data_IF_413189304255
#
_entry.id   IF_413189304255
#
_cell.length_a   1.000
_cell.length_b   1.000
_cell.length_c   1.000
_cell.angle_alpha   90.00
_cell.angle_beta   90.00
_cell.angle_gamma   90.00
#
_symmetry.space_group_name_H-M   'P 1'
#
loop_
_entity.id
_entity.type
_entity.pdbx_description
1 polymer ?
#
# COMPACT_ATOMS: atom_id res chain seq x y z
N UNK A 1 -20.09 24.65 -6.99
CA UNK A 1 -19.47 23.37 -7.77
C UNK A 1 -18.22 23.39 -8.39
N UNK A 2 -16.84 23.55 -7.58
CA UNK A 2 -15.93 23.12 -8.12
C UNK A 2 -15.89 21.90 -9.25
N UNK A 3 -15.69 21.97 -10.32
CA UNK A 3 -15.28 20.68 -11.35
C UNK A 3 -14.22 20.08 -10.88
N UNK A 4 -14.23 19.05 -10.68
CA UNK A 4 -13.38 18.46 -10.06
C UNK A 4 -12.88 17.90 -11.30
N UNK A 5 -11.19 18.57 -11.41
CA UNK A 5 -10.44 18.76 -12.05
C UNK A 5 -9.96 16.55 -12.10
N UNK A 6 -9.83 16.04 -13.13
CA UNK A 6 -9.44 15.01 -13.10
C UNK A 6 -8.13 14.69 -12.56
N UNK A 7 -7.49 13.90 -11.29
CA UNK A 7 -6.27 13.99 -10.90
C UNK A 7 -5.86 13.23 -12.09
N UNK A 8 -4.60 13.80 -13.18
CA UNK A 8 -4.42 13.47 -14.17
C UNK A 8 -3.02 12.45 -13.83
N UNK A 9 -2.42 13.03 -12.92
CA UNK A 9 -1.07 12.02 -12.42
C UNK A 9 -0.78 11.34 -11.30
N UNK A 10 0.10 10.22 -11.31
CA UNK A 10 0.87 9.89 -10.13
C UNK A 10 1.08 11.11 -9.37
N UNK A 11 1.76 12.15 -9.78
CA UNK A 11 2.00 13.15 -8.82
C UNK A 11 0.65 14.03 -8.06
N UNK A 12 0.07 14.50 -8.85
CA UNK A 12 -1.38 14.81 -7.79
C UNK A 12 -2.09 13.67 -7.32
N UNK A 13 -2.16 12.67 -7.41
CA UNK A 13 -2.76 11.68 -6.52
C UNK A 13 -1.93 12.05 -5.17
N UNK A 14 -0.50 11.34 -5.15
CA UNK A 14 0.21 11.90 -4.23
C UNK A 14 0.01 13.10 -3.27
N UNK A 15 -0.01 14.25 -3.93
CA UNK A 15 -0.17 15.59 -3.51
C UNK A 15 -1.25 15.71 -2.95
N UNK A 16 -2.31 15.49 -3.21
CA UNK A 16 -3.63 15.26 -3.14
C UNK A 16 -4.01 14.87 -1.31
N UNK A 17 -3.24 13.46 -1.79
CA UNK A 17 -3.27 12.46 -0.43
C UNK A 17 -2.42 13.14 0.47
N UNK A 18 -1.46 13.68 0.52
CA UNK A 18 -0.81 14.80 1.33
C UNK A 18 -1.47 15.83 1.75
N UNK A 19 -1.78 16.23 1.29
CA UNK A 19 -2.74 17.63 1.27
C UNK A 19 -3.94 17.49 2.17
N UNK A 20 -4.68 16.45 1.70
CA UNK A 20 -5.72 16.13 2.09
C UNK A 20 -5.39 15.51 4.09
N UNK A 21 -4.22 14.80 4.63
CA UNK A 21 -4.38 14.82 6.08
C UNK A 21 -3.14 15.89 6.30
N UNK A 22 -2.75 16.34 5.84
CA UNK A 22 -2.03 17.76 6.18
C UNK A 22 -3.34 18.61 6.79
N UNK A 23 -4.30 18.74 5.93
CA UNK A 23 -5.67 19.62 6.05
C UNK A 23 -6.46 19.02 7.63
N UNK A 24 -6.10 17.92 7.56
CA UNK A 24 -7.02 17.34 8.92
C UNK A 24 -5.55 17.06 9.84
N UNK A 25 -4.63 17.72 10.25
CA UNK A 25 -3.36 18.13 11.15
C UNK A 25 -2.18 16.71 11.21
N UNK A 26 -2.44 16.58 10.39
CA UNK A 26 -1.27 15.26 10.37
C UNK A 26 -0.25 15.71 9.77
N UNK A 27 1.28 15.70 10.41
CA UNK A 27 2.61 16.42 9.89
C UNK A 27 2.97 15.65 8.90
N UNK A 28 3.13 16.28 7.28
CA UNK A 28 3.50 15.61 6.39
C UNK A 28 5.27 15.53 6.30
N UNK A 29 5.66 14.18 6.62
CA UNK A 29 7.02 13.47 6.68
C UNK A 29 7.36 12.93 5.33
N UNK A 30 8.52 13.52 4.78
CA UNK A 30 9.22 12.67 3.90
C UNK A 30 9.57 11.27 3.84
N UNK A 31 9.52 10.48 2.92
CA UNK A 31 10.08 9.38 2.67
C UNK A 31 11.13 9.23 3.50
N UNK A 32 11.57 8.23 3.86
CA UNK A 32 12.97 7.45 4.38
C UNK A 32 13.21 6.83 3.83
N UNK A 33 15.04 7.08 3.30
CA UNK A 33 15.14 6.13 2.98
C UNK A 33 15.36 4.38 2.75
N UNK A 34 15.23 3.65 1.76
CA UNK A 34 14.62 2.28 1.30
C UNK A 34 15.65 1.71 2.21
N UNK A 35 17.04 1.89 2.90
CA UNK A 35 17.72 1.24 3.39
C UNK A 35 17.29 1.57 5.11
N UNK A 36 16.65 0.65 5.78
CA UNK A 36 16.42 0.86 7.11
C UNK A 36 17.25 1.14 8.34
N UNK A 37 17.64 2.19 9.13
CA UNK A 37 18.83 2.43 9.99
C UNK A 37 17.96 1.93 11.31
N UNK A 38 17.46 1.35 11.38
CA UNK A 38 16.99 1.51 13.19
C UNK A 38 16.58 -0.23 13.04
N UNK A 39 16.55 -0.52 11.70
CA UNK A 39 15.92 -2.49 11.62
C UNK A 39 17.09 -2.67 10.86
N UNK A 40 18.06 -3.75 11.67
CA UNK A 40 19.06 -4.54 10.88
C UNK A 40 18.45 -5.93 10.09
N UNK A 41 16.94 -6.72 11.04
CA UNK A 41 16.25 -7.56 10.65
C UNK A 41 15.82 -7.29 8.68
N UNK A 42 15.41 -6.49 8.41
CA UNK A 42 14.80 -5.87 7.33
C UNK A 42 16.01 -5.36 6.26
N UNK A 43 15.76 -5.81 4.94
CA UNK A 43 17.14 -5.95 4.28
C UNK A 43 16.54 -4.21 3.27
N UNK A 44 15.16 -3.99 3.04
CA UNK A 44 14.30 -2.73 2.68
C UNK A 44 13.27 -2.38 3.28
N UNK A 45 12.82 -1.06 3.49
CA UNK A 45 11.54 -0.52 3.48
C UNK A 45 10.55 -1.30 3.04
N UNK A 46 9.53 -2.06 3.45
CA UNK A 46 8.67 -2.28 2.98
C UNK A 46 7.03 -2.14 3.08
N UNK A 47 7.29 -1.14 3.96
CA UNK A 47 5.58 -0.93 4.31
C UNK A 47 5.86 0.73 5.03
N UNK A 48 5.12 1.37 5.07
CA UNK A 48 5.09 2.63 5.56
C UNK A 48 5.22 3.04 7.45
N UNK A 49 4.98 1.97 7.67
CA UNK A 49 5.04 1.82 8.92
C UNK A 49 6.65 1.86 9.73
N UNK A 50 7.14 1.34 8.59
CA UNK A 50 8.68 0.44 9.21
C UNK A 50 9.59 1.76 9.64
N UNK A 51 9.65 2.98 9.12
CA UNK A 51 10.28 4.71 9.68
C UNK A 51 10.05 4.84 10.98
N UNK A 52 8.79 4.26 11.40
CA UNK A 52 7.73 4.65 13.10
C UNK A 52 7.35 3.27 13.98
N UNK A 53 8.65 2.34 13.22
CA UNK A 53 8.21 1.29 14.51
C UNK A 53 8.83 1.30 15.93
N UNK A 54 9.74 2.23 16.17
CA UNK A 54 9.94 2.70 17.40
C UNK A 54 9.05 2.89 18.46
N UNK A 55 8.23 4.23 17.60
CA UNK A 55 7.03 4.96 17.75
C UNK A 55 6.27 4.10 18.66
N UNK A 56 5.70 3.06 17.23
CA UNK A 56 4.35 2.40 17.70
C UNK A 56 4.70 1.21 19.03
N UNK A 57 6.01 0.67 19.27
CA UNK A 57 6.43 0.40 20.51
C UNK A 57 6.56 0.91 21.67
N UNK A 58 6.46 2.17 21.75
CA UNK A 58 6.71 3.19 22.55
C UNK A 58 8.18 2.97 22.67
N UNK A 59 9.10 2.50 22.16
CA UNK A 59 10.62 2.64 22.22
C UNK A 59 10.99 4.08 21.91
N UNK A 60 10.48 4.36 21.38
CA UNK A 60 10.38 6.30 21.14
C UNK A 60 9.42 7.12 21.12
N UNK A 61 9.59 8.20 21.58
CA UNK A 61 7.97 9.49 21.90
C UNK A 61 8.48 10.26 20.58
N UNK A 62 6.88 10.01 19.91
CA UNK A 62 5.99 10.67 18.76
C UNK A 62 6.64 11.61 18.87
N UNK A 63 7.35 12.96 17.98
CA UNK A 63 7.79 13.92 18.03
C UNK A 63 6.20 15.01 17.84
N UNK A 64 5.26 14.26 16.82
CA UNK A 64 3.43 14.53 17.01
C UNK A 64 3.11 13.79 17.20
N UNK A 65 1.79 14.26 17.08
CA UNK A 65 0.49 12.88 17.49
C UNK A 65 0.31 12.04 15.88
N UNK A 66 0.57 12.94 14.92
CA UNK A 66 -0.21 12.51 13.53
C UNK A 66 0.50 12.45 12.52
N UNK A 67 1.07 11.80 11.61
CA UNK A 67 1.87 11.59 10.54
C UNK A 67 1.07 11.29 9.07
N UNK A 68 1.47 11.66 8.03
CA UNK A 68 1.20 11.62 6.52
C UNK A 68 2.69 11.51 5.62
N UNK A 69 2.86 10.56 4.90
CA UNK A 69 4.04 9.97 4.44
C UNK A 69 3.36 9.37 3.19
N UNK A 70 4.36 9.58 1.49
CA UNK A 70 4.30 8.61 0.58
C UNK A 70 5.34 7.85 0.67
N UNK A 71 5.83 6.67 1.23
CA UNK A 71 6.69 6.01 1.41
C UNK A 71 7.74 4.95 0.63
N UNK A 72 8.49 5.52 -0.02
CA UNK A 72 9.17 4.50 -0.99
C UNK A 72 9.39 2.65 -0.38
N UNK A 73 8.89 2.05 -0.67
CA UNK A 73 9.24 0.57 -0.32
C UNK A 73 9.88 -0.71 -1.52
N UNK A 74 10.38 -1.14 -1.19
CA UNK A 74 11.18 -2.42 -1.87
C UNK A 74 10.66 -3.94 -1.17
N UNK A 75 9.96 -4.50 -2.07
CA UNK A 75 9.48 -5.73 -2.14
C UNK A 75 9.84 -7.22 -2.90
N UNK A 76 11.34 -7.12 -2.90
CA UNK A 76 12.14 -7.92 -3.68
C UNK A 76 12.98 -9.25 -2.71
N UNK A 77 12.71 -9.92 -1.69
CA UNK A 77 12.99 -10.61 -1.18
C UNK A 77 12.69 -10.31 0.40
N UNK A 78 13.08 -11.52 1.23
CA UNK A 78 12.42 -12.18 2.36
C UNK A 78 10.68 -12.49 2.38
N UNK A 79 9.82 -11.98 3.60
CA UNK A 79 8.36 -12.41 3.95
C UNK A 79 7.63 -11.92 2.68
N UNK A 80 8.10 -10.66 2.51
CA UNK A 80 7.28 -10.13 1.38
C UNK A 80 8.37 -9.69 -0.11
N UNK A 81 7.83 -10.65 -0.88
CA UNK A 81 8.75 -11.07 -2.36
C UNK A 81 8.00 -10.72 -3.36
N UNK A 82 7.86 -9.87 -3.81
CA UNK A 82 7.07 -9.63 -5.22
C UNK A 82 7.95 -10.05 -6.63
N UNK A 83 8.80 -9.96 -6.31
CA UNK A 83 9.91 -10.45 -7.79
C UNK A 83 9.58 -11.00 -8.73
N UNK A 84 9.07 -12.55 -8.76
CA UNK A 84 8.25 -13.50 -9.71
C UNK A 84 7.35 -12.92 -10.44
N UNK A 85 6.75 -12.37 -9.38
CA UNK A 85 5.19 -11.88 -10.28
C UNK A 85 5.12 -10.57 -11.63
N UNK A 86 6.35 -9.61 -11.22
CA UNK A 86 6.53 -8.87 -11.68
C UNK A 86 6.47 -8.75 -13.34
N UNK A 87 5.92 -7.84 -14.11
CA UNK A 87 5.63 -7.71 -15.27
C UNK A 87 4.14 -8.87 -16.01
N UNK A 88 3.86 -9.66 -14.92
CA UNK A 88 3.26 -10.83 -15.30
C UNK A 88 1.79 -10.38 -14.58
N UNK A 89 1.38 -9.80 -13.79
CA UNK A 89 0.11 -9.16 -13.15
C UNK A 89 0.12 -8.08 -13.40
N UNK A 90 -1.39 -7.14 -13.12
CA UNK A 90 -1.41 -5.85 -13.13
C UNK A 90 -1.19 -5.36 -12.21
N UNK A 91 -0.83 -6.16 -11.08
CA UNK A 91 -0.48 -4.85 -9.58
C UNK A 91 0.81 -5.08 -8.69
N UNK A 92 1.57 -5.51 -8.83
CA UNK A 92 2.98 -6.16 -8.64
C UNK A 92 3.70 -5.70 -9.04
N UNK A 93 5.06 -4.66 -7.93
CA UNK A 93 6.13 -3.92 -8.29
C UNK A 93 7.19 -4.12 -7.29
N UNK A 94 8.02 -4.17 -7.64
CA UNK A 94 9.34 -4.55 -6.95
C UNK A 94 9.56 -3.06 -6.10
N UNK A 95 9.47 -2.10 -6.43
CA UNK A 95 9.51 -0.59 -5.89
C UNK A 95 8.18 0.34 -6.28
N UNK A 96 7.31 0.70 -5.40
CA UNK A 96 6.15 1.37 -5.17
C UNK A 96 6.45 2.49 -4.39
N UNK A 97 4.98 3.42 -3.86
CA UNK A 97 4.80 4.22 -3.24
C UNK A 97 3.84 3.57 -2.04
N UNK A 98 4.07 3.71 -0.75
CA UNK A 98 3.22 3.40 -0.01
C UNK A 98 2.64 4.48 0.42
N UNK A 99 1.55 5.43 0.55
CA UNK A 99 1.11 6.43 0.76
C UNK A 99 -0.02 5.79 2.20
N UNK A 100 0.54 6.60 3.43
CA UNK A 100 0.02 6.51 4.94
C UNK A 100 0.09 7.39 5.54
N UNK A 101 -1.11 7.22 6.03
CA UNK A 101 -1.34 8.07 7.37
C UNK A 101 -1.70 7.21 8.87
N UNK A 102 -0.74 8.21 10.05
CA UNK A 102 -0.67 7.42 11.22
C UNK A 102 -1.15 8.19 12.10
N UNK A 103 -1.56 7.45 13.53
CA UNK A 103 -2.23 7.65 14.68
C UNK A 103 -1.22 7.55 15.87
N UNK A 104 -0.84 8.10 16.39
CA UNK A 104 0.57 7.65 17.49
C UNK A 104 -0.45 7.64 18.93
N UNK A 105 -1.62 7.18 19.01
CA UNK A 105 -2.73 6.98 20.04
C UNK A 105 -3.21 8.50 20.34
N UNK A 106 -3.41 8.89 19.31
CA UNK A 106 -4.79 10.37 19.12
C UNK A 106 -6.03 10.02 18.76
N UNK A 107 -6.04 9.39 17.55
CA UNK A 107 -7.32 8.88 17.16
C UNK A 107 -7.26 7.24 16.60
N UNK A 108 -8.54 6.82 16.92
CA UNK A 108 -8.20 5.17 16.13
C UNK A 108 -9.11 4.85 15.34
N UNK A 109 -10.19 3.65 15.47
CA UNK A 109 -10.98 3.48 14.26
C UNK A 109 -11.76 3.94 13.73
N UNK A 110 -12.83 4.96 14.25
CA UNK A 110 -14.01 5.62 14.03
C UNK A 110 -13.53 6.32 13.23
N UNK A 111 -12.27 7.61 13.78
CA UNK A 111 -11.67 8.90 12.52
C UNK A 111 -11.06 7.82 11.61
N UNK A 112 -9.98 6.62 11.82
CA UNK A 112 -9.19 6.21 10.66
C UNK A 112 -10.56 5.52 9.40
N UNK A 113 -11.40 5.24 9.88
CA UNK A 113 -12.72 4.65 9.06
C UNK A 113 -13.23 6.29 8.08
N UNK A 114 -13.45 7.16 8.90
CA UNK A 114 -13.79 8.28 8.37
C UNK A 114 -13.49 9.04 7.49
N UNK A 115 -11.72 9.44 7.87
CA UNK A 115 -10.96 9.77 6.62
C UNK A 115 -10.93 9.06 5.68
N UNK A 116 -10.74 7.65 5.63
CA UNK A 116 -10.26 6.60 4.60
C UNK A 116 -11.70 6.84 3.55
N UNK A 117 -13.21 6.74 4.15
CA UNK A 117 -14.06 6.86 3.69
C UNK A 117 -13.98 8.64 2.65
N UNK A 118 -14.01 9.46 3.80
CA UNK A 118 -13.95 10.70 3.21
C UNK A 118 -13.11 11.12 1.59
N UNK A 119 -11.78 10.84 1.93
CA UNK A 119 -10.78 10.53 0.87
C UNK A 119 -11.15 10.30 -0.48
N UNK A 120 -11.42 8.49 -0.43
CA UNK A 120 -11.92 8.03 -1.52
C UNK A 120 -13.00 8.54 -2.08
N UNK A 121 -14.20 8.69 -1.58
CA UNK A 121 -15.24 8.58 -2.21
C UNK A 121 -16.04 10.56 -2.39
N UNK A 122 -15.20 11.70 -1.47
CA UNK A 122 -15.44 13.20 -1.52
C UNK A 122 -14.46 13.25 -2.42
N UNK A 123 -13.12 13.26 -2.13
CA UNK A 123 -11.66 13.94 -2.35
C UNK A 123 -11.17 13.75 -3.76
N UNK A 124 -11.15 12.21 -4.24
CA UNK A 124 -10.86 11.46 -5.19
C UNK A 124 -12.26 11.24 -5.84
N UNK A 125 -12.75 11.13 -5.56
CA UNK A 125 -14.63 10.85 -6.00
C UNK A 125 -14.56 9.23 -6.65
N UNK A 126 -14.22 8.62 -6.05
CA UNK A 126 -14.51 7.07 -6.33
C UNK A 126 -16.22 6.96 -6.23
N UNK A 127 -16.64 6.27 -7.15
CA UNK A 127 -18.57 5.64 -6.63
C UNK A 127 -18.41 4.71 -5.75
N UNK A 128 -18.80 5.29 -4.91
CA UNK A 128 -19.06 4.19 -3.76
C UNK A 128 -19.79 2.74 -4.35
N UNK A 129 -20.55 2.52 -4.95
CA UNK A 129 -20.78 1.65 -5.53
C UNK A 129 -20.17 0.33 -6.11
N UNK A 130 -18.83 0.58 -6.11
CA UNK A 130 -17.50 0.56 -7.04
C UNK A 130 -16.72 -0.62 -5.62
N UNK A 131 -17.19 -0.05 -4.02
CA UNK A 131 -16.01 0.28 -2.94
C UNK A 131 -16.89 -1.26 -2.35
N UNK A 132 -16.17 -2.35 -1.92
CA UNK A 132 -16.38 -3.41 -0.77
C UNK A 132 -15.41 -3.09 0.48
N UNK A 133 -15.60 -3.53 1.81
CA UNK A 133 -14.53 -3.43 2.73
C UNK A 133 -14.31 -5.18 3.20
N UNK A 134 -13.68 -5.20 4.01
CA UNK A 134 -13.13 -6.45 4.78
C UNK A 134 -12.54 -5.84 5.92
N UNK A 135 -12.99 -6.78 6.94
CA UNK A 135 -13.04 -6.75 8.48
C UNK A 135 -12.16 -8.08 8.54
N UNK A 136 -11.26 -8.26 9.80
CA UNK A 136 -10.97 -9.27 10.78
C UNK A 136 -12.02 -9.87 11.52
N UNK A 137 -12.90 -11.08 11.70
CA UNK A 137 -13.74 -11.98 11.26
C UNK A 137 -14.13 -11.63 12.64
N UNK A 138 -13.83 -10.99 14.23
CA UNK A 138 -14.10 -10.66 15.33
C UNK A 138 -13.84 -9.12 15.54
N UNK A 139 -13.61 -8.30 14.62
CA UNK A 139 -13.64 -7.10 14.67
C UNK A 139 -14.86 -6.18 14.59
N UNK A 140 -16.01 -6.79 15.12
CA UNK A 140 -17.46 -6.01 15.61
C UNK A 140 -17.54 -4.57 15.35
N UNK A 141 -16.55 -3.54 15.85
CA UNK A 141 -16.76 -2.62 16.14
C UNK A 141 -15.86 -2.07 14.44
N UNK A 142 -15.47 -2.47 13.94
CA UNK A 142 -14.99 -1.87 12.54
C UNK A 142 -16.25 -2.50 11.26
N UNK A 143 -16.77 -3.26 11.75
CA UNK A 143 -18.02 -3.40 10.98
C UNK A 143 -19.23 -2.39 11.42
N UNK A 144 -19.12 -2.15 12.57
CA UNK A 144 -20.50 -1.05 12.72
C UNK A 144 -19.84 -0.08 12.55
N UNK A 145 -18.78 0.44 12.34
CA UNK A 145 -18.19 1.62 12.05
C UNK A 145 -18.63 2.18 10.56
N UNK A 146 -18.05 0.97 9.77
CA UNK A 146 -18.43 0.84 8.24
C UNK A 146 -19.70 1.15 7.82
N UNK A 147 -20.67 0.02 8.46
CA UNK A 147 -22.10 0.69 8.39
C UNK A 147 -22.72 2.05 8.72
N UNK A 148 -22.07 2.68 9.89
CA UNK A 148 -22.62 3.98 10.39
C UNK A 148 -22.00 4.91 9.80
N UNK A 149 -20.28 5.23 9.26
CA UNK A 149 -19.73 6.18 8.39
C UNK A 149 -20.18 5.88 6.91
N UNK A 150 -19.64 4.56 6.38
CA UNK A 150 -19.83 4.64 4.47
C UNK A 150 -21.59 3.91 4.52
N UNK A 151 -22.16 3.83 5.29
CA UNK A 151 -23.59 3.42 4.59
C UNK A 151 -23.65 1.87 3.77
N UNK A 152 -22.55 1.04 4.02
CA UNK A 152 -22.66 -0.03 3.46
C UNK A 152 -23.32 -1.00 4.07
N UNK A 153 -24.13 -1.98 3.40
CA UNK A 153 -24.67 -2.98 3.78
C UNK A 153 -23.76 -3.91 4.61
N UNK A 154 -24.23 -5.22 4.90
CA UNK A 154 -23.56 -6.27 5.33
C UNK A 154 -22.85 -7.25 4.06
N UNK A 155 -23.87 -7.57 2.83
CA UNK A 155 -22.83 -7.73 1.43
C UNK A 155 -21.60 -7.69 1.19
N UNK A 156 -21.28 -5.98 1.53
CA UNK A 156 -20.53 -5.17 1.33
C UNK A 156 -19.36 -5.00 2.11
N UNK A 157 -19.61 -5.68 3.39
CA UNK A 157 -18.31 -5.52 4.37
C UNK A 157 -18.43 -7.26 4.95
N UNK A 158 -17.41 -7.60 4.39
CA UNK A 158 -16.81 -8.90 4.30
C UNK A 158 -15.74 -9.39 5.38
N UNK A 159 -15.82 -10.61 6.13
CA UNK A 159 -15.51 -10.79 7.27
C UNK A 159 -14.55 -12.29 6.67
N UNK A 160 -12.87 -11.44 7.55
CA UNK A 160 -11.90 -12.74 6.84
C UNK A 160 -11.49 -12.86 8.17
N UNK A 161 -11.70 -14.33 8.17
CA UNK A 161 -11.38 -15.16 9.48
C UNK A 161 -9.46 -15.46 9.48
N UNK A 162 -8.49 -15.27 8.38
CA UNK A 162 -7.62 -15.29 7.75
C UNK A 162 -6.60 -14.22 9.02
N UNK A 163 -4.82 -14.56 8.24
CA UNK A 163 -3.88 -13.58 8.71
C UNK A 163 -4.43 -12.16 7.68
N UNK A 164 -5.20 -12.43 6.69
CA UNK A 164 -5.26 -11.44 5.55
C UNK A 164 -5.36 -10.48 5.77
N UNK A 165 -6.57 -10.34 7.07
CA UNK A 165 -7.39 -9.14 8.03
C UNK A 165 -6.74 -9.18 9.19
N UNK A 166 -5.35 -9.65 9.73
CA UNK A 166 -4.66 -9.62 10.75
C UNK A 166 -3.40 -9.34 10.22
N UNK A 167 -3.09 -8.14 10.21
CA UNK A 167 -1.51 -7.92 10.23
C UNK A 167 -0.48 -7.52 11.34
N UNK A 168 0.61 -8.01 11.01
CA UNK A 168 2.07 -8.18 12.09
C UNK A 168 3.50 -8.09 11.01
N UNK A 169 3.75 -6.85 11.75
CA UNK A 169 5.46 -6.65 11.33
C UNK A 169 6.45 -7.70 10.64
N UNK A 170 6.26 -8.87 11.84
CA UNK A 170 6.94 -10.18 11.68
C UNK A 170 6.11 -11.09 12.29
N UNK A 171 7.08 -11.82 13.04
CA UNK A 171 7.17 -12.74 14.28
C UNK A 171 7.16 -12.19 15.92
N UNK A 172 7.35 -11.03 15.85
CA UNK A 172 7.09 -9.80 16.49
C UNK A 172 7.05 -8.72 16.25
N UNK A 173 6.90 -8.26 17.25
CA UNK A 173 6.43 -6.66 17.58
C UNK A 173 4.74 -5.94 16.67
N UNK A 174 4.51 -4.82 17.03
CA UNK A 174 3.35 -4.40 16.59
C UNK A 174 2.41 -5.42 15.70
N UNK A 175 1.33 -5.33 16.39
CA UNK A 175 0.15 -6.19 15.17
C UNK A 175 -1.35 -5.97 15.53
N UNK A 176 -2.50 -5.79 14.80
CA UNK A 176 -3.49 -5.76 15.00
C UNK A 176 -4.61 -6.22 13.85
N UNK A 177 -5.49 -6.44 14.26
CA UNK A 177 -7.02 -6.56 13.44
C UNK A 177 -6.53 -5.26 12.42
N UNK A 178 -6.85 -5.70 11.08
CA UNK A 178 -7.20 -4.96 9.95
C UNK A 178 -8.45 -4.90 9.29
N UNK A 179 -8.67 -3.57 8.53
CA UNK A 179 -9.99 -3.72 7.34
C UNK A 179 -9.51 -2.80 6.15
N UNK A 180 -9.49 -3.62 4.84
CA UNK A 180 -9.24 -3.23 3.22
C UNK A 180 -10.42 -2.58 2.45
N UNK A 181 -10.07 -1.73 2.07
CA UNK A 181 -11.23 -1.26 0.56
C UNK A 181 -10.19 -1.94 -0.41
N UNK A 182 -11.66 -2.36 -1.05
CA UNK A 182 -11.18 -3.02 -2.16
C UNK A 182 -12.18 -2.11 -3.27
N UNK A 183 -11.62 -2.33 -4.65
CA UNK A 183 -12.39 -1.52 -5.93
C UNK A 183 -12.42 -2.66 -6.89
N UNK A 184 -14.02 -2.60 -7.22
CA UNK A 184 -14.24 -3.64 -8.27
C UNK A 184 -14.33 -3.15 -9.78
N UNK A 185 -13.47 -3.51 -10.48
CA UNK A 185 -13.50 -3.09 -11.70
C UNK A 185 -14.35 -3.51 -12.48
N UNK A 186 -15.41 -4.27 -12.18
CA UNK A 186 -16.61 -4.95 -13.10
C UNK A 186 -16.40 -6.50 -13.49
N UNK A 187 -17.32 -6.72 -14.41
CA UNK A 187 -17.60 -8.05 -14.46
C UNK A 187 -16.75 -8.58 -15.67
N UNK A 188 -16.40 -7.67 -16.57
CA UNK A 188 -15.05 -7.33 -17.76
C UNK A 188 -13.99 -8.62 -17.35
N UNK A 189 -13.55 -7.82 -16.09
CA UNK A 189 -11.84 -8.46 -15.26
C UNK A 189 -12.60 -10.27 -14.53
N UNK A 190 -11.89 -11.27 -14.67
CA UNK A 190 -12.05 -12.23 -14.16
C UNK A 190 -11.46 -12.08 -12.87
N UNK A 191 -12.15 -12.44 -11.54
CA UNK A 191 -11.79 -12.67 -10.34
C UNK A 191 -13.36 -12.18 -9.47
N UNK A 192 -13.22 -12.75 -8.17
CA UNK A 192 -14.42 -12.65 -7.11
C UNK A 192 -13.90 -11.86 -5.88
N UNK A 193 -14.63 -11.11 -5.16
CA UNK A 193 -14.79 -10.78 -4.23
C UNK A 193 -14.01 -11.39 -2.60
N UNK A 194 -12.79 -10.78 -1.76
CA UNK A 194 -12.37 -10.94 -1.17
C UNK A 194 -12.71 -12.31 0.04
N UNK A 195 -12.39 -13.26 0.20
CA UNK A 195 -13.20 -14.81 0.94
C UNK A 195 -13.53 -15.00 -0.09
N UNK A 196 -13.83 -15.25 -1.22
CA UNK A 196 -14.18 -16.11 -2.08
C UNK A 196 -13.22 -16.83 -2.84
N UNK A 197 -13.37 -18.16 -3.91
CA UNK A 197 -12.37 -19.12 -4.38
C UNK A 197 -11.87 -18.38 -5.60
N UNK A 198 -12.09 -17.26 -6.33
CA UNK A 198 -11.44 -16.56 -6.92
C UNK A 198 -11.32 -15.29 -6.82
N UNK A 199 -10.71 -15.04 -5.67
CA UNK A 199 -10.42 -13.78 -4.71
C UNK A 199 -8.81 -13.19 -5.71
N UNK A 200 -8.05 -14.34 -5.88
CA UNK A 200 -6.84 -13.82 -6.23
C UNK A 200 -6.53 -13.49 -8.03
N UNK A 201 -8.17 -13.17 -8.49
CA UNK A 201 -8.54 -12.82 -9.40
C UNK A 201 -7.80 -10.80 -9.58
N UNK A 202 -8.26 -10.56 -11.03
CA UNK A 202 -7.82 -9.06 -10.79
C UNK A 202 -9.11 -8.34 -10.68
N UNK A 203 -10.02 -8.81 -10.49
CA UNK A 203 -11.23 -7.55 -10.63
C UNK A 203 -11.19 -6.96 -9.44
N UNK A 204 -11.04 -7.57 -8.26
CA UNK A 204 -11.26 -6.86 -7.12
C UNK A 204 -10.24 -6.48 -6.75
N UNK A 205 -10.04 -5.28 -6.68
CA UNK A 205 -8.16 -5.05 -6.09
C UNK A 205 -8.12 -3.97 -4.62
N UNK A 206 -7.24 -4.51 -3.71
CA UNK A 206 -7.25 -3.85 -2.66
C UNK A 206 -6.29 -2.47 -3.15
N UNK A 207 -6.91 -1.38 -2.70
CA UNK A 207 -6.40 -0.17 -2.75
C UNK A 207 -6.04 0.32 -1.43
N UNK A 208 -6.41 0.05 0.01
CA UNK A 208 -6.39 0.76 1.02
C UNK A 208 -5.95 -0.16 2.22
N UNK A 209 -5.33 -0.27 2.85
CA UNK A 209 -5.18 -1.12 3.88
C UNK A 209 -5.19 -0.21 5.31
N UNK A 210 -6.29 -0.30 6.32
CA UNK A 210 -6.24 0.03 7.42
C UNK A 210 -5.93 -0.93 9.04
N UNK A 211 -4.61 -0.30 9.34
CA UNK A 211 -4.58 -1.50 10.19
C UNK A 211 -4.72 -0.84 12.11
N UNK A 212 -5.13 -1.55 12.72
CA UNK A 212 -5.83 -0.84 13.60
C UNK A 212 -4.36 -1.76 14.85
N UNK A 213 -3.69 -0.94 15.18
CA UNK A 213 -2.46 -1.34 15.98
C UNK A 213 -3.16 -1.41 17.58
N UNK A 214 -2.93 -3.10 17.93
CA UNK A 214 -3.54 -2.94 19.06
C UNK A 214 -2.75 -3.69 20.42
N UNK A 215 -2.01 -4.42 19.23
CA UNK A 215 -1.19 -5.34 20.32
C UNK A 215 0.88 -5.68 20.06
N UNK A 216 1.38 -5.97 20.75
CA UNK A 216 2.59 -5.96 20.47
C UNK A 216 2.89 -7.60 20.56
N UNK A 217 3.59 -8.53 19.88
CA UNK A 217 3.73 -9.55 19.91
C UNK A 217 4.83 -9.88 20.22
N UNK A 218 4.97 -11.12 20.80
CA UNK A 218 6.24 -11.63 21.63
C UNK A 218 7.00 -12.89 20.35
N UNK A 219 8.23 -13.47 20.62
CA UNK A 219 8.35 -14.48 20.33
C UNK A 219 7.94 -16.20 20.33
N UNK A 220 7.59 -15.99 21.23
CA UNK A 220 6.50 -17.07 22.06
C UNK A 220 5.23 -17.04 21.25
N UNK A 221 4.79 -16.13 20.59
CA UNK A 221 3.26 -15.75 20.12
C UNK A 221 2.77 -15.06 20.82
N UNK A 222 3.06 -14.84 22.49
CA UNK A 222 2.16 -13.93 23.20
C UNK A 222 1.92 -12.58 22.84
N UNK A 223 0.74 -12.00 23.06
CA UNK A 223 0.42 -10.74 22.69
C UNK A 223 -0.32 -9.89 23.24
N UNK A 224 0.54 -9.20 23.74
CA UNK A 224 0.10 -7.77 24.73
C UNK A 224 -0.49 -6.88 23.98
N UNK A 225 -1.49 -5.62 25.16
CA UNK A 225 -1.62 -4.39 24.57
C UNK A 225 -0.87 -3.62 24.33
N UNK A 226 -0.76 -2.61 23.57
CA UNK A 226 -0.27 -1.53 23.02
C UNK A 226 -0.35 -0.50 24.30
N UNK A 227 0.45 0.40 24.61
CA UNK A 227 0.29 1.05 25.87
C UNK A 227 -0.82 2.05 25.30
N UNK A 228 -0.85 2.48 24.16
CA UNK A 228 -1.90 3.44 23.12
C UNK A 228 -2.58 2.70 22.23
N UNK A 229 -3.56 2.30 21.36
CA UNK A 229 -3.99 1.84 20.35
C UNK A 229 -3.50 2.97 18.98
N UNK A 230 -3.46 2.64 17.72
CA UNK A 230 -2.68 3.38 17.28
C UNK A 230 -2.90 3.01 15.80
N UNK A 231 -3.20 4.14 14.82
CA UNK A 231 -3.62 3.32 13.25
C UNK A 231 -2.39 3.44 12.75
N UNK A 232 -2.29 2.65 11.65
CA UNK A 232 -1.12 2.76 10.55
C UNK A 232 -1.95 2.36 9.34
N UNK A 233 -1.50 3.03 8.50
CA UNK A 233 -2.44 2.76 7.09
C UNK A 233 -1.65 3.16 6.15
N UNK A 234 -1.77 2.31 4.74
CA UNK A 234 -1.03 1.58 3.57
C UNK A 234 -2.16 1.38 2.62
N UNK A 235 -1.69 2.58 1.57
CA UNK A 235 -3.11 2.39 0.09
C UNK A 235 -1.40 3.01 -1.13
N UNK A 236 -1.66 1.86 -1.85
CA UNK A 236 -0.79 1.40 -2.93
C UNK A 236 -1.13 2.99 -3.53
N UNK A 237 0.14 3.78 -4.59
CA UNK A 237 -0.05 5.08 -5.32
C UNK A 237 0.11 4.75 -6.49
N UNK A 238 0.36 3.10 -6.50
CA UNK A 238 0.43 3.13 -8.61
C UNK A 238 -1.24 2.28 -8.04
N UNK A 239 -1.39 1.35 -7.43
CA UNK A 239 -3.09 0.93 -7.63
C UNK A 239 -3.89 1.92 -7.80
N UNK A 240 -4.01 2.90 -6.50
CA UNK A 240 -4.84 3.90 -6.70
C UNK A 240 -5.16 4.99 -8.08
N UNK A 241 -3.70 4.96 -8.24
CA UNK A 241 -3.41 5.86 -9.96
C UNK A 241 -4.36 5.39 -10.83
N UNK A 242 -3.99 4.05 -11.29
CA UNK A 242 -4.38 2.78 -12.03
C UNK A 242 -6.43 3.03 -11.88
N UNK A 243 -6.74 3.19 -10.71
CA UNK A 243 -8.00 3.65 -10.28
C UNK A 243 -8.67 4.61 -11.11
N UNK A 244 -7.87 5.69 -10.25
CA UNK A 244 -7.87 6.97 -10.61
C UNK A 244 -7.96 7.05 -12.44
N UNK A 245 -7.46 6.96 -12.90
CA UNK A 245 -7.38 7.31 -14.58
C UNK A 245 -7.82 6.32 -15.34
N UNK A 246 -8.70 4.96 -14.44
CA UNK A 246 -9.59 4.59 -15.50
C UNK A 246 -8.89 3.62 -16.36
N UNK A 247 -7.82 3.14 -15.60
CA UNK A 247 -7.47 1.51 -16.44
C UNK A 247 -6.91 0.81 -15.09
N UNK A 248 -7.11 -0.52 -15.58
CA UNK A 248 -6.68 -1.48 -14.65
C UNK A 248 -5.75 -1.94 -14.23
N UNK A 249 -4.82 -2.12 -15.42
CA UNK A 249 -3.42 -1.84 -14.85
C UNK A 249 -2.72 -1.34 -14.17
N UNK A 250 -1.90 -1.41 -13.58
CA UNK A 250 -0.99 -0.14 -13.18
C UNK A 250 0.60 0.07 -14.25
N UNK A 251 0.70 -0.73 -14.76
CA UNK A 251 1.44 -0.55 -16.52
C UNK A 251 0.50 0.38 -17.31
N UNK A 252 -0.41 0.67 -17.36
CA UNK A 252 -1.19 1.11 -18.15
C UNK A 252 -1.68 2.72 -17.14
N UNK A 253 -0.55 3.15 -16.21
CA UNK A 253 -0.48 4.55 -15.57
C UNK A 253 0.28 5.49 -16.84
N UNK A 254 0.64 6.85 -16.25
CA UNK A 254 1.29 7.69 -16.24
C UNK A 254 2.34 7.24 -16.80
N UNK A 255 3.12 7.30 -15.60
CA UNK A 255 4.30 6.76 -15.02
C UNK A 255 4.69 5.72 -15.31
N UNK A 256 4.38 4.50 -15.85
CA UNK A 256 4.01 2.97 -16.60
C UNK A 256 4.62 3.40 -17.92
N UNK A 257 3.46 3.87 -18.44
CA UNK A 257 3.48 4.13 -19.72
C UNK A 257 4.43 5.13 -20.19
N UNK A 258 5.02 5.73 -19.56
CA UNK A 258 6.27 6.57 -19.98
C UNK A 258 7.96 6.36 -20.11
N UNK A 259 7.64 4.92 -18.78
CA UNK A 259 8.90 4.17 -18.89
C UNK A 259 8.60 3.29 -19.98
N UNK A 260 7.84 2.65 -20.01
CA UNK A 260 7.67 1.38 -21.15
C UNK A 260 7.90 2.11 -22.56
N UNK A 261 7.27 3.30 -22.54
CA UNK A 261 7.95 4.22 -24.52
C UNK A 261 9.08 4.33 -24.24
N UNK A 262 10.02 4.46 -23.30
CA UNK A 262 11.31 4.89 -23.44
C UNK A 262 12.09 3.29 -24.02
N UNK A 263 11.56 2.04 -22.77
CA UNK A 263 12.23 0.65 -22.83
C UNK A 263 11.94 0.60 -24.74
N UNK A 264 10.66 0.68 -25.43
CA UNK A 264 10.65 0.51 -26.84
C UNK A 264 11.57 1.71 -27.42
N UNK A 265 11.72 2.73 -26.97
CA UNK A 265 12.88 3.74 -28.15
C UNK A 265 14.05 2.96 -28.05
N UNK A 266 14.88 2.76 -27.06
CA UNK A 266 15.75 2.10 -26.86
C UNK A 266 16.44 1.00 -27.04
N UNK A 267 15.14 0.07 -27.11
CA UNK A 267 15.33 -1.30 -27.68
C UNK A 267 15.01 -1.63 -29.09
N UNK A 268 14.37 -0.76 -29.99
CA UNK A 268 13.80 -0.85 -31.19
C UNK A 268 12.62 -1.92 -30.89
N UNK A 269 12.36 -2.27 -29.74
CA UNK A 269 11.39 -3.54 -29.89
C UNK A 269 10.00 -3.16 -29.07
N UNK A 270 8.28 -3.11 -29.86
CA UNK A 270 7.09 -3.03 -29.28
C UNK A 270 6.99 -3.53 -28.14
N UNK A 271 6.04 -3.28 -26.84
CA UNK A 271 5.74 -3.91 -26.20
C UNK A 271 4.47 -4.61 -26.34
N UNK A 272 4.41 -5.07 -26.99
CA UNK A 272 3.05 -6.34 -27.54
C UNK A 272 3.52 -7.71 -27.42
N UNK A 273 2.39 -8.74 -27.10
CA UNK A 273 2.16 -9.77 -27.05
C UNK A 273 3.06 -10.42 -25.98
N UNK A 274 4.08 -11.29 -26.56
CA UNK A 274 5.01 -11.86 -25.43
C UNK A 274 6.18 -11.19 -25.26
N UNK A 275 6.28 -10.04 -25.60
CA UNK A 275 7.40 -9.07 -25.63
C UNK A 275 6.89 -7.80 -24.23
N UNK A 276 5.45 -7.81 -24.09
CA UNK A 276 5.09 -7.12 -23.34
C UNK A 276 5.24 -7.09 -21.61
N UNK A 277 4.90 -7.97 -21.24
CA UNK A 277 5.89 -8.57 -20.00
C UNK A 277 7.71 -7.88 -19.44
N UNK A 278 8.57 -8.63 -20.47
CA UNK A 278 9.82 -7.66 -20.51
C UNK A 278 9.82 -6.43 -20.58
N UNK A 279 8.89 -5.28 -21.25
CA UNK A 279 9.08 -3.95 -20.92
C UNK A 279 8.52 -3.93 -19.91
N UNK A 280 7.17 -4.34 -19.36
CA UNK A 280 7.21 -4.22 -17.66
C UNK A 280 8.17 -4.65 -16.85
N UNK A 281 8.81 -5.24 -16.77
CA UNK A 281 9.69 -5.82 -15.54
C UNK A 281 11.23 -4.67 -16.13
N UNK A 282 11.32 -4.46 -16.85
CA UNK A 282 12.29 -3.24 -17.50
C UNK A 282 12.11 -1.92 -16.71
N UNK A 283 10.51 -1.41 -17.39
CA UNK A 283 10.05 -0.29 -16.26
C UNK A 283 10.05 -0.53 -15.00
N UNK A 284 9.67 -1.23 -14.17
CA UNK A 284 9.83 -1.56 -12.52
C UNK A 284 11.22 -1.74 -12.15
N UNK A 285 11.85 -2.73 -12.69
CA UNK A 285 13.21 -2.78 -12.33
C UNK A 285 14.22 -1.79 -12.80
N UNK A 286 14.46 -1.20 -13.35
CA UNK A 286 14.72 0.24 -13.59
C UNK A 286 14.18 1.98 -12.26
N UNK A 287 13.01 1.63 -11.59
CA UNK A 287 12.34 2.54 -10.61
C UNK A 287 13.47 2.11 -9.48
N UNK A 288 13.26 0.79 -9.65
CA UNK A 288 13.75 -0.22 -8.40
C UNK A 288 15.42 0.30 -7.92
N UNK A 289 16.19 -0.06 -9.29
CA UNK A 289 17.22 0.01 -9.68
C UNK A 289 17.96 1.49 -8.88
N UNK A 290 17.17 2.34 -9.60
CA UNK A 290 17.50 3.72 -9.45
C UNK A 290 17.61 4.27 -7.99
N UNK A 291 16.23 4.14 -7.43
CA UNK A 291 16.25 4.49 -6.18
C UNK A 291 16.99 3.82 -5.17
N UNK A 292 17.25 2.13 -5.29
CA UNK A 292 18.57 2.08 -4.56
C UNK A 292 19.44 2.47 -4.91
N UNK A 293 20.18 2.60 -5.68
CA UNK A 293 21.31 3.47 -5.87
C UNK A 293 21.71 4.82 -5.37
N UNK A 294 20.21 5.18 -5.27
CA UNK A 294 20.14 6.62 -4.99
C UNK A 294 19.86 6.72 -3.47
N UNK A 295 19.89 5.63 -3.27
CA UNK A 295 20.05 5.68 -1.40
C UNK A 295 21.00 4.60 -1.06
N UNK A 296 21.98 4.63 -1.94
CA UNK A 296 23.62 3.95 -1.26
C UNK A 296 23.82 2.60 -1.12
N UNK A 297 22.95 1.87 -2.31
CA UNK A 297 23.43 0.39 -2.41
C UNK A 297 23.91 0.19 -3.42
N UNK A 298 25.11 -0.46 -3.46
CA UNK A 298 25.88 -1.11 -4.81
C UNK A 298 25.55 -2.60 -5.07
N UNK A 299 25.57 -2.76 -6.31
CA UNK A 299 25.53 -4.46 -6.63
C UNK A 299 26.86 -4.90 -5.87
N UNK A 300 26.63 -6.30 -5.24
CA UNK A 300 27.47 -7.15 -4.47
C UNK A 300 26.26 -8.28 -4.94
N UNK A 301 27.66 -9.19 -4.85
CA UNK A 301 27.37 -10.64 -3.96
C UNK A 301 26.35 -11.37 -2.69
N UNK A 302 26.05 -10.48 -1.89
CA UNK A 302 25.53 -11.01 -0.37
C UNK A 302 24.44 -9.38 -0.13
N UNK A 303 23.79 -9.66 0.43
CA UNK A 303 22.99 -9.01 1.55
C UNK A 303 22.03 -8.29 0.39
N UNK A 304 21.65 -6.92 0.88
CA UNK A 304 21.05 -5.61 0.05
C UNK A 304 21.71 -5.61 -1.86
N UNK A 305 22.91 -5.97 -1.72
CA UNK A 305 23.33 -5.94 -3.05
C UNK A 305 23.16 -7.08 -3.91
N UNK A 306 23.10 -7.96 -3.05
CA UNK A 306 22.45 -9.07 -3.92
C UNK A 306 21.59 -9.09 -4.31
N UNK A 307 20.68 -8.48 -3.64
CA UNK A 307 19.04 -8.41 -4.26
C UNK A 307 18.90 -7.11 -5.16
N UNK A 308 19.80 -5.76 -5.34
CA UNK A 308 20.13 -5.08 -6.45
C UNK A 308 20.22 -5.48 -7.44
N UNK A 309 21.49 -6.47 -7.64
CA UNK A 309 22.16 -7.53 -8.63
C UNK A 309 21.20 -8.33 -9.37
N UNK A 310 19.89 -8.57 -7.96
CA UNK A 310 19.23 -10.02 -8.66
C UNK A 310 18.43 -8.99 -9.97
N UNK A 311 18.13 -7.89 -9.30
CA UNK A 311 16.65 -6.76 -9.80
C UNK A 311 17.03 -6.08 -11.09
N UNK A 312 18.50 -6.73 -11.51
CA UNK A 312 18.97 -5.42 -12.61
C UNK A 312 19.62 -6.67 -13.82
N UNK A 313 19.12 -7.67 -13.21
CA UNK A 313 19.91 -8.76 -14.52
C UNK A 313 18.58 -8.70 -15.09
#
# INVERSE_FOLDING_TARGET
MTTGAMMQSLNDIRSAFLGYFAGQDHRVINSAPLVPQSDPTLLFVNAGMVPFKNVFTGAETAAYPRAATSQKCVRAGGKHNDLDNVGYTARHHTFFEMLGNFSFGDYFKEQAIGHAWTLITKEFGLDADKLLVTVYHTDDEAADLWRKIAGLDDSRIIRIPTSDNFWSMGDTGPCGPCSEIFYDHGPSIPGGPPGSPDEDGDRFIEIWNLVFMQFDQSADGTRIGLPKPSIDTGMGLERLAAVLQGVHDNYDTDLFRTLIAASESETGVRALGDRRPSHRVIADHLRSSCFLIADGVSPSNEGRGYVLRRIMR
#
